data_IF_320669208355
#
_entry.id   IF_320669208355
#
_cell.length_a   1.000
_cell.length_b   1.000
_cell.length_c   1.000
_cell.angle_alpha   90.00
_cell.angle_beta   90.00
_cell.angle_gamma   90.00
#
_symmetry.space_group_name_H-M   'P 1'
#
loop_
_entity.id
_entity.type
_entity.pdbx_description
1 polymer ?
#
# COMPACT_ATOMS: atom_id res chain seq x y z
N UNK A 1 57.52 -20.63 -33.28
CA UNK A 1 57.59 -21.37 -32.16
C UNK A 1 57.45 -20.35 -31.06
N UNK A 2 58.24 -19.49 -30.90
CA UNK A 2 58.19 -18.36 -29.85
C UNK A 2 57.23 -17.56 -30.01
N UNK A 3 56.08 -17.29 -30.92
CA UNK A 3 55.09 -16.22 -30.63
C UNK A 3 53.79 -17.30 -29.94
N UNK A 4 53.75 -18.86 -30.54
CA UNK A 4 53.20 -19.86 -30.10
C UNK A 4 52.74 -20.04 -28.73
N UNK A 5 54.17 -20.02 -27.93
CA UNK A 5 54.05 -19.61 -26.46
C UNK A 5 53.93 -18.73 -25.75
N UNK A 6 53.94 -17.48 -26.44
CA UNK A 6 53.81 -16.14 -25.59
C UNK A 6 52.40 -15.75 -25.95
N UNK A 7 51.78 -16.32 -26.89
CA UNK A 7 50.52 -16.33 -27.07
C UNK A 7 49.36 -17.19 -26.39
N UNK A 8 49.90 -18.19 -25.69
CA UNK A 8 49.44 -19.31 -24.36
C UNK A 8 49.53 -18.77 -23.13
N UNK A 9 51.06 -18.52 -22.90
CA UNK A 9 51.35 -17.78 -21.86
C UNK A 9 50.30 -16.60 -21.66
N UNK A 10 49.89 -15.63 -22.77
CA UNK A 10 48.85 -14.85 -22.24
C UNK A 10 47.46 -14.96 -22.14
N UNK A 11 47.02 -15.91 -22.64
CA UNK A 11 45.64 -16.91 -22.38
C UNK A 11 45.78 -17.46 -21.34
N UNK A 12 47.10 -17.93 -20.75
CA UNK A 12 47.09 -18.75 -19.26
C UNK A 12 46.35 -17.36 -17.98
N UNK A 13 48.14 -16.59 -17.81
CA UNK A 13 47.83 -15.59 -17.68
C UNK A 13 46.06 -14.05 -17.41
N UNK A 14 46.10 -14.43 -18.87
CA UNK A 14 44.31 -13.95 -18.84
C UNK A 14 43.18 -14.52 -17.88
N UNK A 15 43.44 -16.10 -18.07
CA UNK A 15 42.49 -16.36 -17.17
C UNK A 15 42.70 -16.70 -15.71
N UNK A 16 44.06 -16.64 -15.21
CA UNK A 16 44.32 -16.33 -14.42
C UNK A 16 44.13 -14.91 -13.07
N UNK A 17 44.36 -14.01 -14.32
CA UNK A 17 43.99 -12.43 -13.90
C UNK A 17 42.28 -12.68 -13.56
N UNK A 18 41.54 -13.26 -14.64
CA UNK A 18 40.03 -13.47 -14.59
C UNK A 18 39.63 -14.07 -13.39
N UNK A 19 40.18 -15.05 -13.15
CA UNK A 19 39.44 -15.28 -11.58
C UNK A 19 39.91 -15.02 -10.16
N UNK A 20 41.16 -14.01 -10.37
CA UNK A 20 41.77 -13.34 -9.09
C UNK A 20 40.48 -12.39 -9.21
N UNK A 21 40.31 -11.43 -10.43
CA UNK A 21 39.50 -10.56 -10.52
C UNK A 21 38.19 -11.04 -9.89
N UNK A 22 37.29 -12.06 -10.59
CA UNK A 22 36.17 -12.87 -9.92
C UNK A 22 36.31 -12.54 -8.47
N UNK A 23 36.88 -12.99 -8.21
CA UNK A 23 37.56 -13.89 -6.74
C UNK A 23 37.51 -12.56 -5.47
N UNK A 24 38.32 -11.31 -6.17
CA UNK A 24 38.64 -10.03 -5.71
C UNK A 24 36.92 -9.51 -5.92
N UNK A 25 36.22 -9.44 -6.62
CA UNK A 25 34.96 -9.14 -6.77
C UNK A 25 33.75 -9.64 -5.51
N UNK A 26 34.27 -10.73 -5.04
CA UNK A 26 33.51 -11.70 -4.69
C UNK A 26 33.87 -11.53 -2.93
N UNK A 27 35.06 -10.72 -2.42
CA UNK A 27 35.03 -10.45 -1.66
C UNK A 27 34.98 -8.59 -1.20
N UNK A 28 35.07 -8.17 -2.09
CA UNK A 28 35.25 -6.85 -1.56
C UNK A 28 33.83 -5.74 -2.41
N UNK A 29 32.82 -6.26 -2.37
CA UNK A 29 31.81 -5.65 -3.18
C UNK A 29 30.61 -5.21 -1.97
N UNK A 30 30.04 -4.05 -1.94
CA UNK A 30 29.07 -3.54 -1.77
C UNK A 30 27.77 -3.86 -2.27
N UNK A 31 27.90 -4.62 -3.64
CA UNK A 31 27.54 -5.20 -4.66
C UNK A 31 27.10 -6.47 -4.25
N UNK A 32 27.06 -7.21 -3.38
CA UNK A 32 26.40 -8.90 -2.37
C UNK A 32 25.16 -8.76 -2.02
N UNK A 33 24.98 -6.94 -1.33
CA UNK A 33 23.91 -7.08 -0.76
C UNK A 33 22.78 -6.70 -1.40
N UNK A 34 21.50 -7.08 -1.01
CA UNK A 34 19.75 -7.34 -1.39
C UNK A 34 20.09 -5.87 -2.23
N UNK A 35 19.17 -5.47 -2.86
CA UNK A 35 18.95 -3.99 -3.35
C UNK A 35 17.34 -4.53 -4.38
N UNK A 36 16.66 -3.65 -3.77
CA UNK A 36 15.26 -3.37 -4.33
C UNK A 36 15.08 -1.76 -5.19
N UNK A 37 14.49 -1.78 -6.11
CA UNK A 37 13.99 -0.46 -6.98
C UNK A 37 12.76 -0.07 -6.46
N UNK A 38 11.93 -0.91 -5.51
CA UNK A 38 10.60 -0.67 -4.95
C UNK A 38 11.30 0.72 -3.79
N UNK A 39 9.97 1.55 -3.71
CA UNK A 39 9.92 2.58 -2.90
C UNK A 39 8.81 2.02 -2.08
N UNK A 40 9.22 2.03 -0.48
CA UNK A 40 9.03 1.69 0.71
C UNK A 40 8.06 2.30 1.60
N UNK A 41 7.52 2.20 1.99
CA UNK A 41 6.60 3.30 3.65
C UNK A 41 7.29 3.17 4.59
N UNK A 42 8.25 3.74 4.85
CA UNK A 42 9.20 3.63 6.24
C UNK A 42 8.93 4.70 7.32
N UNK A 43 7.14 4.95 7.16
CA UNK A 43 6.67 5.21 8.24
C UNK A 43 5.36 4.37 8.25
N UNK A 44 5.45 3.47 8.18
CA UNK A 44 4.84 2.77 8.40
C UNK A 44 3.83 2.41 9.77
N UNK A 45 2.48 2.00 9.52
CA UNK A 45 1.51 1.88 11.03
C UNK A 45 2.17 1.06 12.08
N UNK A 46 2.77 -0.02 11.04
CA UNK A 46 3.13 -1.42 12.42
C UNK A 46 4.42 -1.67 12.02
N UNK A 47 5.28 -0.84 13.06
CA UNK A 47 6.99 -0.42 12.95
C UNK A 47 7.54 -1.94 13.40
N UNK A 48 6.98 -3.09 13.69
CA UNK A 48 7.10 -4.55 13.83
C UNK A 48 7.12 -5.37 12.54
N UNK A 49 6.19 -4.59 11.49
CA UNK A 49 6.55 -5.23 10.27
C UNK A 49 7.81 -4.33 9.37
N UNK A 50 7.96 -3.37 9.56
CA UNK A 50 9.11 -2.29 8.85
C UNK A 50 10.52 -3.08 9.89
N UNK A 51 10.47 -3.34 10.98
CA UNK A 51 11.95 -4.49 11.68
C UNK A 51 12.01 -5.34 11.15
N UNK A 52 10.66 -6.60 11.16
CA UNK A 52 10.84 -7.78 10.58
C UNK A 52 11.46 -7.53 8.98
N UNK A 53 11.03 -6.40 8.25
CA UNK A 53 11.58 -5.76 6.62
C UNK A 53 13.32 -6.26 6.93
N UNK A 54 13.44 -5.19 7.51
CA UNK A 54 14.81 -5.11 7.51
C UNK A 54 15.72 -6.19 8.26
N UNK A 55 14.99 -6.96 9.20
CA UNK A 55 15.74 -7.95 9.89
C UNK A 55 15.89 -9.03 8.74
N UNK A 56 14.95 -9.52 7.72
CA UNK A 56 14.65 -10.13 6.37
C UNK A 56 15.74 -9.95 5.56
N UNK A 57 16.41 -8.50 5.39
CA UNK A 57 17.17 -7.87 4.00
C UNK A 57 18.78 -8.70 4.89
N UNK A 58 18.88 -7.89 6.12
CA UNK A 58 19.73 -8.78 6.93
C UNK A 58 20.52 -9.95 7.00
N UNK A 59 19.30 -10.85 6.95
CA UNK A 59 19.73 -12.33 7.41
C UNK A 59 19.28 -12.86 5.43
N UNK A 60 18.89 -12.29 4.43
CA UNK A 60 19.57 -12.78 3.49
C UNK A 60 20.62 -12.38 2.83
N UNK A 61 21.56 -11.25 3.16
CA UNK A 61 22.70 -10.92 3.13
C UNK A 61 23.52 -11.46 4.06
N UNK A 62 23.46 -11.74 4.76
CA UNK A 62 23.75 -12.96 5.53
C UNK A 62 24.32 -14.45 5.26
N UNK A 63 22.84 -14.89 4.99
CA UNK A 63 22.90 -15.97 4.50
C UNK A 63 23.46 -16.27 3.25
N UNK A 64 23.57 -15.39 2.28
CA UNK A 64 24.48 -15.66 1.08
C UNK A 64 25.73 -15.22 1.46
N UNK A 65 26.20 -14.32 2.20
CA UNK A 65 27.42 -14.56 2.62
C UNK A 65 28.20 -16.01 3.20
N UNK A 66 27.13 -16.18 3.60
CA UNK A 66 27.59 -17.64 4.74
C UNK A 66 27.81 -18.54 3.81
N UNK A 67 27.00 -19.04 3.34
CA UNK A 67 27.08 -20.41 1.91
C UNK A 67 27.81 -19.70 1.04
N UNK A 68 28.45 -18.83 0.62
CA UNK A 68 29.31 -18.49 -0.14
C UNK A 68 30.65 -18.91 0.70
N UNK A 69 31.27 -18.39 1.76
CA UNK A 69 32.47 -18.36 2.41
C UNK A 69 32.68 -19.41 3.11
N UNK A 70 31.59 -20.16 3.53
CA UNK A 70 31.46 -21.58 4.40
C UNK A 70 31.45 -22.61 3.05
N UNK A 71 30.62 -22.87 1.88
CA UNK A 71 30.14 -23.42 1.38
C UNK A 71 30.25 -23.49 0.21
N UNK A 72 31.42 -22.57 -0.30
CA UNK A 72 31.36 -22.17 -2.16
C UNK A 72 30.57 -22.14 -2.59
N UNK A 73 28.65 -21.72 -2.14
CA UNK A 73 27.77 -22.11 -2.91
C UNK A 73 27.29 -20.34 -3.53
N UNK A 74 27.43 -20.22 -4.45
CA UNK A 74 26.94 -18.87 -5.06
C UNK A 74 25.22 -18.97 -5.33
N UNK A 75 24.56 -18.68 -4.24
CA UNK A 75 22.94 -19.39 -4.01
C UNK A 75 22.49 -18.25 -5.09
N UNK A 76 22.66 -17.19 -6.11
CA UNK A 76 22.37 -16.25 -6.86
C UNK A 76 22.39 -16.81 -8.50
N UNK A 77 24.26 -17.43 -8.45
CA UNK A 77 24.49 -17.77 -9.64
C UNK A 77 24.97 -19.07 -9.67
N UNK A 78 24.07 -20.53 -9.31
CA UNK A 78 24.90 -21.41 -9.00
C UNK A 78 25.47 -22.31 -10.01
N UNK A 79 26.58 -23.20 -9.82
CA UNK A 79 27.67 -23.77 -10.96
C UNK A 79 27.17 -25.07 -11.02
N UNK A 80 26.80 -25.41 -9.85
CA UNK A 80 26.36 -26.95 -9.46
C UNK A 80 24.94 -27.45 -8.97
N UNK A 81 24.85 -28.50 -9.63
CA UNK A 81 22.86 -29.01 -9.01
C UNK A 81 22.98 -30.23 -8.32
N UNK A 82 23.93 -30.15 -7.00
CA UNK A 82 23.80 -31.36 -6.61
C UNK A 82 22.62 -30.71 -4.97
N UNK A 83 22.29 -31.51 -4.28
CA UNK A 83 21.43 -31.87 -3.32
C UNK A 83 22.05 -31.10 -2.19
N UNK A 84 22.89 -30.15 -1.98
CA UNK A 84 23.14 -28.94 -0.89
C UNK A 84 23.19 -27.73 -1.83
N UNK A 85 23.68 -27.69 -3.43
CA UNK A 85 23.50 -26.71 -3.34
C UNK A 85 21.92 -26.43 -3.96
N UNK A 86 21.15 -27.49 -4.42
CA UNK A 86 19.62 -27.09 -4.40
C UNK A 86 18.51 -26.75 -3.19
N UNK A 87 19.05 -27.34 -1.86
CA UNK A 87 18.50 -26.82 -0.53
C UNK A 87 18.97 -25.17 -0.19
N UNK A 88 20.85 -24.67 -0.62
CA UNK A 88 20.39 -23.35 -0.06
C UNK A 88 19.92 -22.75 -1.25
N UNK A 89 19.89 -22.89 -2.55
CA UNK A 89 18.93 -21.93 -3.20
C UNK A 89 17.61 -22.26 -2.65
N UNK A 90 16.68 -23.04 -2.05
CA UNK A 90 15.55 -23.07 -1.98
C UNK A 90 15.30 -22.32 -0.68
N UNK A 91 16.72 -22.27 0.07
CA UNK A 91 16.73 -21.35 1.04
C UNK A 91 16.95 -19.96 1.18
N UNK A 92 17.62 -19.50 0.08
CA UNK A 92 17.81 -18.34 -0.68
C UNK A 92 16.41 -17.86 -1.22
N UNK A 93 15.43 -18.84 -2.12
CA UNK A 93 14.13 -18.17 -2.45
C UNK A 93 13.32 -17.94 -1.59
N UNK A 94 13.46 -18.87 -0.50
CA UNK A 94 12.16 -18.31 0.82
C UNK A 94 12.48 -17.27 1.46
N UNK A 95 13.85 -16.64 1.75
CA UNK A 95 14.16 -15.83 2.33
C UNK A 95 13.76 -14.66 1.50
N UNK A 96 14.13 -14.53 -0.03
CA UNK A 96 13.76 -13.51 -1.14
C UNK A 96 12.16 -13.47 -1.25
N UNK A 97 11.60 -14.18 -0.70
CA UNK A 97 9.72 -14.58 -0.88
C UNK A 97 9.46 -13.78 0.65
N UNK A 98 10.48 -13.93 1.58
CA UNK A 98 9.40 -13.07 2.87
C UNK A 98 10.07 -11.32 2.61
N UNK A 99 11.18 -11.09 1.73
CA UNK A 99 11.23 -9.81 1.75
C UNK A 99 10.48 -9.24 0.84
N UNK A 100 9.88 -9.95 -0.74
CA UNK A 100 8.84 -9.93 -1.11
C UNK A 100 7.51 -9.20 -0.94
N UNK A 101 7.47 -10.10 0.05
CA UNK A 101 6.10 -10.08 0.52
C UNK A 101 5.74 -8.88 1.92
N UNK A 102 7.03 -8.17 1.84
CA UNK A 102 6.88 -7.19 3.00
C UNK A 102 7.09 -6.03 2.23
N UNK A 103 8.06 -5.89 0.92
CA UNK A 103 7.85 -4.74 0.08
C UNK A 103 6.63 -4.47 -0.48
N UNK A 104 5.86 -5.29 -0.72
CA UNK A 104 4.57 -5.59 -1.05
C UNK A 104 3.26 -5.00 -0.19
N UNK A 105 3.63 -5.03 0.74
CA UNK A 105 2.55 -4.84 2.17
C UNK A 105 3.34 -2.99 2.55
N UNK A 106 4.34 -2.81 1.81
CA UNK A 106 5.02 -1.26 2.62
C UNK A 106 5.03 -0.40 1.30
N UNK A 107 5.10 -1.15 -0.19
CA UNK A 107 4.56 -0.55 -1.22
C UNK A 107 3.16 0.01 -1.63
N UNK A 108 2.08 -0.97 -1.07
CA UNK A 108 0.94 -0.31 -1.45
C UNK A 108 0.44 0.36 0.03
N UNK A 109 0.96 0.32 1.04
CA UNK A 109 0.70 1.35 2.04
C UNK A 109 1.24 3.17 1.80
N UNK A 110 2.66 2.88 0.92
CA UNK A 110 3.17 4.05 0.25
C UNK A 110 2.20 4.79 -0.83
N UNK A 111 1.56 3.83 -1.59
CA UNK A 111 0.67 4.17 -2.44
C UNK A 111 -0.90 4.92 -1.76
N UNK A 112 -0.91 4.15 -0.95
CA UNK A 112 -2.30 4.56 -0.11
C UNK A 112 -2.21 5.98 0.37
N UNK A 113 -1.06 6.48 0.90
CA UNK A 113 -0.39 7.57 1.59
C UNK A 113 -0.43 8.77 0.27
N UNK A 114 0.00 8.05 -0.64
CA UNK A 114 -0.04 9.29 -2.03
C UNK A 114 -1.73 9.85 -2.61
N UNK A 115 -2.36 8.76 -2.02
CA UNK A 115 -4.30 9.16 -2.08
C UNK A 115 -4.70 9.68 -0.91
N UNK A 116 -3.78 10.63 0.45
CA UNK A 116 -3.93 11.19 1.13
C UNK A 116 -4.65 10.48 2.35
N UNK A 117 -4.36 9.33 2.34
CA UNK A 117 -4.54 8.51 3.63
C UNK A 117 -3.64 8.56 4.54
N UNK A 118 -3.94 8.64 5.93
CA UNK A 118 -3.16 8.28 7.37
C UNK A 118 -3.09 7.15 7.41
N UNK A 119 -1.90 6.89 8.11
CA UNK A 119 -1.83 5.30 9.19
C UNK A 119 -3.00 4.89 9.56
N UNK A 120 -3.72 5.65 10.11
CA UNK A 120 -5.14 5.49 10.98
C UNK A 120 -6.00 5.05 9.77
N UNK A 121 -5.87 5.06 8.26
CA UNK A 121 -6.80 4.60 7.69
C UNK A 121 -6.26 3.81 7.20
N UNK A 122 -5.14 3.95 6.96
CA UNK A 122 -4.48 2.39 6.20
C UNK A 122 -4.78 0.95 7.21
N UNK A 123 -4.24 1.13 8.50
CA UNK A 123 -4.82 0.39 9.66
C UNK A 123 -6.12 0.04 9.55
N UNK A 124 -6.79 0.85 9.51
CA UNK A 124 -8.65 -0.35 9.83
C UNK A 124 -8.94 -0.19 7.82
N UNK A 125 -8.33 -0.25 6.73
CA UNK A 125 -8.77 -0.63 5.81
C UNK A 125 -7.75 -2.22 6.21
N UNK A 126 -6.83 -2.43 6.53
CA UNK A 126 -6.24 -3.71 6.73
C UNK A 126 -6.62 -4.71 7.73
N UNK A 127 -7.54 -3.93 8.93
CA UNK A 127 -8.20 -4.94 10.08
C UNK A 127 -9.50 -5.15 9.38
N UNK A 128 -10.44 -4.73 8.49
CA UNK A 128 -11.66 -4.74 8.04
C UNK A 128 -11.57 -5.14 6.85
N UNK A 129 -10.33 -5.25 5.78
CA UNK A 129 -10.66 -5.75 4.63
C UNK A 129 -11.73 -5.20 3.56
N UNK A 130 -12.16 -3.91 3.91
CA UNK A 130 -12.76 -2.73 2.97
C UNK A 130 -11.99 -2.15 1.86
N UNK A 131 -12.23 -1.77 1.09
CA UNK A 131 -11.55 -1.17 -0.31
C UNK A 131 -11.87 0.61 0.47
N UNK A 132 -10.71 0.84 -0.50
CA UNK A 132 -10.66 2.64 -0.21
C UNK A 132 -11.86 2.73 -0.45
N UNK A 133 -12.60 2.95 -1.71
CA UNK A 133 -13.70 3.86 -2.17
C UNK A 133 -15.07 3.59 -1.40
N UNK A 134 -14.78 2.89 -0.56
CA UNK A 134 -15.72 2.43 0.61
C UNK A 134 -15.38 3.26 1.81
N UNK A 135 -14.33 2.71 2.21
CA UNK A 135 -13.72 3.66 3.21
C UNK A 135 -13.90 5.36 3.42
N UNK A 136 -13.16 5.87 2.27
CA UNK A 136 -14.00 7.20 1.89
C UNK A 136 -15.13 7.74 2.19
N UNK A 137 -16.18 6.85 1.54
CA UNK A 137 -17.78 6.81 1.51
C UNK A 137 -18.02 7.27 3.18
N UNK A 138 -17.83 5.92 3.83
CA UNK A 138 -17.79 6.00 5.47
C UNK A 138 -17.14 7.37 6.28
N UNK A 139 -16.05 7.47 5.42
CA UNK A 139 -15.59 8.89 6.39
C UNK A 139 -16.23 10.04 5.96
N UNK A 140 -16.53 10.48 5.00
CA UNK A 140 -17.75 11.02 5.10
C UNK A 140 -18.77 10.92 5.46
N UNK A 141 -19.34 10.22 5.08
CA UNK A 141 -20.73 10.16 6.58
C UNK A 141 -20.77 9.87 7.64
N UNK A 142 -19.37 9.36 8.39
CA UNK A 142 -19.51 9.86 9.63
C UNK A 142 -19.19 11.18 10.31
N UNK A 143 -18.83 11.81 9.37
CA UNK A 143 -18.96 13.36 9.49
C UNK A 143 -19.85 13.97 9.48
N UNK A 144 -20.67 13.56 8.12
CA UNK A 144 -22.05 13.93 8.11
C UNK A 144 -23.10 13.84 9.49
N UNK A 145 -22.90 12.15 9.32
CA UNK A 145 -23.31 11.66 11.35
C UNK A 145 -22.87 12.89 12.22
N UNK A 146 -21.83 13.05 12.59
CA UNK A 146 -21.59 14.05 13.84
C UNK A 146 -22.04 15.08 13.42
N UNK A 147 -22.34 15.65 12.62
CA UNK A 147 -22.94 17.23 12.17
C UNK A 147 -24.88 17.01 12.59
N UNK A 148 -25.32 15.77 12.43
CA UNK A 148 -26.97 15.34 12.58
C UNK A 148 -26.84 15.42 14.39
N UNK A 149 -27.74 16.05 14.64
CA UNK A 149 -28.12 16.66 16.09
C UNK A 149 -30.11 16.67 16.08
N UNK A 150 -30.37 15.43 16.45
CA UNK A 150 -32.14 14.27 16.17
C UNK A 150 -32.53 16.06 17.23
N UNK A 151 -32.29 16.03 18.23
CA UNK A 151 -33.04 17.60 19.10
C UNK A 151 -32.77 18.28 18.15
N UNK A 152 -32.11 18.94 17.14
CA UNK A 152 -32.64 20.17 16.50
C UNK A 152 -33.33 19.64 15.11
N UNK A 153 -34.51 20.34 15.60
CA UNK A 153 -35.40 20.59 14.25
C UNK A 153 -35.14 21.54 13.43
N UNK A 154 -34.67 21.16 12.44
CA UNK A 154 -33.63 21.47 11.14
C UNK A 154 -35.14 22.82 10.07
N UNK A 155 -36.00 22.39 10.64
CA UNK A 155 -37.45 22.36 9.73
C UNK A 155 -37.27 23.65 9.71
N UNK A 156 -36.57 25.03 10.09
CA UNK A 156 -37.08 26.02 10.73
C UNK A 156 -36.33 26.99 9.45
N UNK A 157 -35.88 26.62 8.92
CA UNK A 157 -35.23 27.54 7.92
C UNK A 157 -33.66 27.87 8.32
N UNK A 158 -32.96 27.51 9.49
CA UNK A 158 -32.09 27.88 10.47
C UNK A 158 -31.36 27.22 9.62
N UNK A 159 -30.05 27.68 9.43
CA UNK A 159 -28.87 27.75 8.18
C UNK A 159 -27.69 26.50 9.35
N UNK A 160 -27.50 25.71 8.40
CA UNK A 160 -26.74 24.63 9.31
C UNK A 160 -25.72 23.72 8.45
N UNK A 161 -24.69 23.61 9.09
CA UNK A 161 -23.60 23.16 7.72
C UNK A 161 -24.44 21.76 7.09
N UNK A 162 -25.09 20.66 8.16
CA UNK A 162 -25.34 19.34 7.82
C UNK A 162 -26.47 20.36 5.87
N UNK A 163 -27.28 20.91 6.57
CA UNK A 163 -28.10 21.41 5.09
C UNK A 163 -27.38 21.32 3.92
N UNK A 164 -26.28 22.66 4.38
CA UNK A 164 -25.57 22.99 3.56
C UNK A 164 -24.81 21.17 2.89
N UNK A 165 -24.14 20.42 3.32
CA UNK A 165 -23.94 18.96 2.28
C UNK A 165 -25.18 18.49 1.99
N UNK A 166 -26.26 18.48 2.61
CA UNK A 166 -27.20 17.77 2.15
C UNK A 166 -27.93 18.12 0.87
N UNK A 167 -28.17 19.85 0.60
CA UNK A 167 -28.30 20.60 -0.33
C UNK A 167 -27.23 19.98 -1.49
N UNK A 168 -26.13 20.42 -1.42
CA UNK A 168 -24.61 19.99 -2.26
C UNK A 168 -24.97 18.74 -2.88
N UNK A 169 -25.89 18.00 -1.99
CA UNK A 169 -25.36 15.83 -2.57
C UNK A 169 -26.61 15.86 -3.29
N UNK A 170 -28.03 16.39 -3.14
CA UNK A 170 -28.95 16.46 -3.85
C UNK A 170 -29.30 16.92 -4.96
N UNK A 171 -28.23 18.22 -4.54
CA UNK A 171 -27.86 18.81 -6.47
C UNK A 171 -26.49 18.06 -7.21
N UNK A 172 -26.10 17.39 -6.64
CA UNK A 172 -25.36 16.10 -7.34
C UNK A 172 -26.26 15.26 -8.14
N UNK A 173 -27.64 14.71 -7.41
CA UNK A 173 -28.01 14.06 -7.88
C UNK A 173 -29.31 14.68 -8.77
N UNK A 174 -29.10 15.68 -9.09
CA UNK A 174 -30.26 16.37 -10.41
C UNK A 174 -31.09 17.34 -9.66
N UNK A 175 -31.05 17.21 -8.48
CA UNK A 175 -32.03 17.94 -7.79
C UNK A 175 -31.69 19.86 -7.92
N UNK A 176 -32.82 20.72 -8.36
CA UNK A 176 -32.35 22.16 -8.28
C UNK A 176 -32.30 22.82 -7.33
N UNK A 177 -31.97 23.04 -6.41
CA UNK A 177 -31.91 23.61 -5.26
C UNK A 177 -30.76 24.87 -5.07
N UNK A 178 -31.12 25.91 -4.35
CA UNK A 178 -29.84 27.07 -3.69
C UNK A 178 -29.11 26.04 -2.49
N UNK A 179 -27.94 26.05 -2.39
CA UNK A 179 -27.13 25.53 -1.90
C UNK A 179 -26.89 26.64 -0.71
N UNK A 180 -27.74 27.25 0.08
CA UNK A 180 -27.25 28.30 1.01
C UNK A 180 -27.40 27.93 2.85
N UNK A 181 -27.60 26.63 3.02
CA UNK A 181 -27.53 26.11 4.54
C UNK A 181 -28.99 25.86 5.12
N UNK A 182 -29.73 26.52 4.28
CA UNK A 182 -31.68 26.80 4.61
C UNK A 182 -32.35 25.97 4.88
N UNK A 183 -32.76 25.09 5.79
CA UNK A 183 -33.85 23.97 5.27
C UNK A 183 -35.29 23.73 5.24
N UNK A 184 -35.27 25.07 3.97
CA UNK A 184 -36.83 25.42 3.56
C UNK A 184 -37.30 24.84 2.46
N UNK A 185 -38.91 24.86 2.24
CA UNK A 185 -39.76 23.95 1.46
C UNK A 185 -39.21 23.48 -0.04
N UNK A 186 -38.11 23.99 -0.34
CA UNK A 186 -37.99 23.28 -1.88
C UNK A 186 -36.70 21.98 -1.37
N UNK A 187 -35.99 22.14 -0.40
CA UNK A 187 -35.04 21.18 0.04
C UNK A 187 -35.73 19.82 0.99
N UNK A 188 -36.76 20.30 1.34
CA UNK A 188 -37.88 19.56 2.34
C UNK A 188 -38.29 18.47 0.69
N UNK A 189 -39.12 18.98 -0.27
CA UNK A 189 -39.76 18.63 -0.90
C UNK A 189 -38.41 17.80 -2.01
N UNK A 190 -37.45 18.48 -1.92
CA UNK A 190 -36.22 17.55 -2.61
C UNK A 190 -35.89 16.08 -1.95
N UNK A 191 -35.80 15.99 -0.83
CA UNK A 191 -35.70 14.86 0.45
C UNK A 191 -36.69 14.26 0.28
N UNK A 192 -38.08 14.27 0.38
CA UNK A 192 -39.23 13.83 0.19
C UNK A 192 -39.06 12.64 -1.36
N UNK A 193 -38.87 13.53 -1.97
CA UNK A 193 -38.59 12.88 -3.62
C UNK A 193 -37.59 11.96 -3.69
N UNK A 194 -36.13 12.53 -2.95
CA UNK A 194 -35.10 11.64 -2.83
C UNK A 194 -35.24 10.09 -1.95
N UNK A 195 -36.10 9.99 -0.95
CA UNK A 195 -37.03 9.24 0.15
C UNK A 195 -37.30 8.13 -0.74
N UNK A 196 -38.38 8.55 -1.52
CA UNK A 196 -39.97 8.23 -2.08
C UNK A 196 -38.92 7.46 -3.01
N UNK A 197 -37.92 8.17 -4.10
CA UNK A 197 -37.35 6.99 -4.77
C UNK A 197 -36.33 5.96 -4.54
N UNK A 198 -35.73 6.01 -2.71
CA UNK A 198 -34.89 5.38 -2.42
C UNK A 198 -35.73 4.17 -1.21
N UNK A 199 -37.19 4.29 -1.92
CA UNK A 199 -37.87 3.47 -0.50
C UNK A 199 -38.23 3.64 0.61
N UNK A 200 -37.87 4.96 1.03
CA UNK A 200 -37.23 5.58 2.75
C UNK A 200 -38.77 6.13 3.09
N UNK A 201 -39.10 6.37 4.50
CA UNK A 201 -40.24 7.66 4.85
C UNK A 201 -40.23 8.64 3.98
N UNK A 202 -40.97 8.96 3.38
CA UNK A 202 -40.75 10.44 2.59
C UNK A 202 -41.70 11.52 3.59
N UNK A 203 -41.45 11.68 4.87
CA UNK A 203 -41.36 12.75 5.36
C UNK A 203 -40.89 14.20 5.24
N UNK A 204 -39.77 13.83 4.85
CA UNK A 204 -38.94 14.89 4.05
C UNK A 204 -38.10 15.38 5.47
N UNK A 205 -38.00 14.86 6.92
CA UNK A 205 -37.02 15.16 7.34
C UNK A 205 -35.74 14.35 7.76
N UNK A 206 -34.74 15.04 7.52
CA UNK A 206 -33.41 14.35 7.85
C UNK A 206 -33.14 13.21 9.19
N UNK A 207 -33.32 11.80 8.90
CA UNK A 207 -32.76 11.54 9.88
C UNK A 207 -31.55 10.77 9.49
N UNK A 208 -31.09 9.60 10.19
CA UNK A 208 -29.69 8.72 10.27
C UNK A 208 -29.94 7.74 8.94
N UNK A 209 -31.48 7.76 8.74
CA UNK A 209 -31.33 6.03 7.29
C UNK A 209 -31.16 7.16 6.31
N UNK A 210 -31.99 8.37 6.07
CA UNK A 210 -31.88 9.26 4.78
C UNK A 210 -30.62 9.62 4.55
N UNK A 211 -29.61 10.26 5.60
CA UNK A 211 -28.20 11.00 5.27
C UNK A 211 -27.26 9.53 4.58
N UNK A 212 -27.53 8.22 5.65
CA UNK A 212 -26.68 7.35 5.12
C UNK A 212 -26.84 6.60 3.82
N UNK A 213 -28.58 6.90 3.52
CA UNK A 213 -28.20 6.72 1.99
C UNK A 213 -28.15 7.63 1.17
N UNK A 214 -28.01 8.94 1.76
CA UNK A 214 -27.84 10.19 0.36
C UNK A 214 -26.72 10.28 0.31
N UNK A 215 -25.31 9.69 1.45
CA UNK A 215 -24.18 10.07 1.79
C UNK A 215 -23.86 8.66 1.09
N UNK A 216 -24.24 7.34 1.17
CA UNK A 216 -23.67 6.49 0.56
C UNK A 216 -23.07 6.51 -1.55
#
# INVERSE_FOLDING_TARGET
MKQIIIFLLLIIAFFIGFGKYQQYKRYHTEEVNYKTAKKIDADYHNKEVLLKYYEAIEDINSFVKMEWTANDIDVRTPEDDDAETQRAIKNYSKKIAKIKFYEDILENSLQLKEKGLSNKDIKFLEETGLDYKSHQKNLKFDKIKGLYNSEIKIYNGRKSPLTFEVQKQLTKLGYTLDIDGAYRQETINAVKDFETKNNLLSDGLLDVITLEKLFE
#
